data_IF_511936247766
#
_entry.id   IF_511936247766
#
_cell.length_a   1.000
_cell.length_b   1.000
_cell.length_c   1.000
_cell.angle_alpha   90.00
_cell.angle_beta   90.00
_cell.angle_gamma   90.00
#
_symmetry.space_group_name_H-M   'P 1'
#
loop_
_entity.id
_entity.type
_entity.pdbx_description
1 polymer ?
#
# COMPACT_ATOMS: atom_id res chain seq x y z
N UNK A 1 -21.21 -8.35 -15.96
CA UNK A 1 -22.40 -8.56 -15.06
C UNK A 1 -21.62 -9.58 -13.94
N UNK A 2 -20.79 -9.49 -13.22
CA UNK A 2 -21.26 -10.64 -11.91
C UNK A 2 -22.26 -10.82 -11.27
N UNK A 3 -23.03 -11.75 -11.70
CA UNK A 3 -24.35 -12.09 -11.01
C UNK A 3 -24.22 -11.87 -9.15
N UNK A 4 -24.97 -11.38 -8.61
CA UNK A 4 -25.35 -10.61 -7.30
C UNK A 4 -26.32 -11.50 -6.69
N UNK A 5 -26.43 -13.00 -7.02
CA UNK A 5 -27.19 -13.98 -6.54
C UNK A 5 -26.10 -15.24 -5.83
N UNK A 6 -25.02 -14.58 -5.56
CA UNK A 6 -24.25 -15.59 -5.08
C UNK A 6 -24.25 -14.97 -3.16
N UNK A 7 -24.41 -14.29 -2.56
CA UNK A 7 -24.76 -13.48 -1.21
C UNK A 7 -25.49 -14.17 -0.65
N UNK A 8 -26.61 -15.46 -0.77
CA UNK A 8 -26.97 -16.44 0.06
C UNK A 8 -26.51 -17.79 -0.12
N UNK A 9 -25.55 -18.20 -0.59
CA UNK A 9 -24.65 -19.57 -0.92
C UNK A 9 -23.61 -19.70 -0.33
N UNK A 10 -23.59 -20.02 0.82
CA UNK A 10 -22.38 -20.70 1.94
C UNK A 10 -20.97 -20.42 0.48
N UNK A 11 -19.61 -20.02 1.24
CA UNK A 11 -18.90 -19.99 0.12
C UNK A 11 -18.28 -21.28 -0.37
N UNK A 12 -17.00 -21.41 -0.98
CA UNK A 12 -16.73 -22.96 -1.62
C UNK A 12 -16.24 -23.44 0.25
N UNK A 13 -17.12 -24.63 0.68
CA UNK A 13 -16.70 -25.61 1.59
C UNK A 13 -15.45 -26.28 1.17
N UNK A 14 -14.64 -26.52 2.27
CA UNK A 14 -13.46 -27.25 2.10
C UNK A 14 -13.94 -29.16 1.54
N UNK A 15 -13.58 -29.98 0.59
CA UNK A 15 -13.67 -30.95 -0.06
C UNK A 15 -14.11 -32.03 1.77
N UNK A 16 -15.27 -32.98 0.96
CA UNK A 16 -15.74 -33.41 2.18
C UNK A 16 -14.47 -34.69 2.80
N UNK A 17 -13.45 -34.94 1.65
CA UNK A 17 -12.89 -36.09 2.28
C UNK A 17 -11.47 -35.05 3.21
N UNK A 18 -10.88 -33.68 3.03
CA UNK A 18 -10.32 -33.15 3.60
C UNK A 18 -11.49 -33.02 5.30
N UNK A 19 -12.24 -32.79 5.61
CA UNK A 19 -13.35 -32.80 6.84
C UNK A 19 -13.26 -34.06 7.50
N UNK A 20 -13.49 -35.50 6.83
CA UNK A 20 -13.33 -36.22 7.37
C UNK A 20 -12.06 -36.74 8.09
N UNK A 21 -10.90 -36.15 6.85
CA UNK A 21 -9.81 -36.44 7.83
C UNK A 21 -9.12 -35.36 8.98
N UNK A 22 -9.82 -34.55 9.19
CA UNK A 22 -9.92 -33.36 10.15
C UNK A 22 -10.76 -34.22 11.58
N UNK A 23 -11.54 -34.63 11.37
CA UNK A 23 -12.64 -35.49 12.22
C UNK A 23 -11.76 -36.69 12.59
N UNK A 24 -11.80 -37.29 12.07
CA UNK A 24 -10.67 -38.44 11.81
C UNK A 24 -9.24 -38.19 13.22
N UNK A 25 -8.62 -37.00 12.58
CA UNK A 25 -7.30 -36.69 13.64
C UNK A 25 -7.67 -36.37 14.61
N UNK A 26 -8.75 -35.70 14.87
CA UNK A 26 -8.83 -35.49 16.16
C UNK A 26 -10.16 -36.43 17.00
N UNK A 27 -10.56 -37.05 16.27
CA UNK A 27 -11.30 -38.39 17.07
C UNK A 27 -10.41 -39.46 17.45
N UNK A 28 -9.23 -39.68 17.02
CA UNK A 28 -8.44 -40.34 17.20
C UNK A 28 -7.27 -39.59 18.23
N UNK A 29 -7.45 -38.63 18.11
CA UNK A 29 -6.00 -37.63 18.89
C UNK A 29 -5.17 -37.82 18.47
N UNK A 30 -4.60 -38.35 17.05
CA UNK A 30 -3.57 -38.42 16.29
C UNK A 30 -3.21 -37.53 15.31
N UNK A 31 -2.21 -36.58 15.11
CA UNK A 31 -2.00 -35.71 14.17
C UNK A 31 -1.18 -36.31 13.44
N UNK A 32 -0.66 -37.67 13.40
CA UNK A 32 -0.18 -38.38 11.98
C UNK A 32 -0.91 -38.95 10.67
N UNK A 33 -2.13 -38.84 11.10
CA UNK A 33 -3.32 -39.04 10.21
C UNK A 33 -3.08 -37.90 9.24
N UNK A 34 -2.68 -36.30 8.97
CA UNK A 34 -2.56 -35.45 8.22
C UNK A 34 -1.45 -35.70 7.73
N UNK A 35 -0.67 -35.76 6.35
CA UNK A 35 0.06 -35.87 5.36
C UNK A 35 0.84 -34.07 6.05
N UNK A 36 2.42 -34.30 5.55
CA UNK A 36 2.85 -33.21 5.04
C UNK A 36 2.30 -32.16 4.36
N UNK A 37 1.31 -32.25 3.70
CA UNK A 37 0.73 -31.09 2.89
C UNK A 37 -0.97 -31.26 3.54
N UNK A 38 -1.33 -31.76 4.13
CA UNK A 38 -1.93 -31.29 4.92
C UNK A 38 -1.71 -30.43 5.76
N UNK A 39 -0.46 -30.70 6.89
CA UNK A 39 0.00 -29.72 7.73
C UNK A 39 0.23 -28.50 7.52
N UNK A 40 1.05 -28.30 6.09
CA UNK A 40 1.01 -26.95 5.44
C UNK A 40 -0.35 -26.28 5.07
N UNK A 41 -1.09 -27.31 4.23
CA UNK A 41 -2.61 -26.38 3.79
C UNK A 41 -3.09 -25.89 5.29
N UNK A 42 -3.17 -26.49 6.10
CA UNK A 42 -3.55 -26.13 7.83
C UNK A 42 -3.16 -25.06 8.29
N UNK A 43 -1.86 -24.77 8.07
CA UNK A 43 -0.79 -23.98 8.16
C UNK A 43 -1.01 -22.62 7.27
N UNK A 44 -1.88 -22.65 6.35
CA UNK A 44 -1.95 -21.65 4.93
C UNK A 44 -0.30 -21.41 5.02
N UNK A 45 -0.16 -23.33 4.24
CA UNK A 45 1.47 -22.88 3.85
C UNK A 45 1.53 -23.39 2.53
N UNK A 46 2.19 -22.24 1.56
CA UNK A 46 2.75 -23.09 -0.14
C UNK A 46 2.72 -24.26 0.34
N UNK A 47 2.95 -25.29 -0.88
CA UNK A 47 4.18 -26.46 -0.91
C UNK A 47 5.38 -25.85 -0.39
N UNK A 48 6.30 -26.69 0.30
CA UNK A 48 7.53 -26.64 0.69
C UNK A 48 8.55 -25.40 -0.23
N UNK A 49 8.67 -25.66 -1.44
CA UNK A 49 9.70 -25.38 -2.00
C UNK A 49 9.42 -23.80 -2.58
N UNK A 50 7.94 -23.66 -2.91
CA UNK A 50 7.20 -22.33 -3.00
C UNK A 50 7.40 -21.26 -1.62
N UNK A 51 7.16 -22.02 -0.94
CA UNK A 51 7.24 -21.57 0.14
C UNK A 51 8.62 -20.86 0.64
N UNK A 52 9.33 -21.78 0.71
CA UNK A 52 11.26 -21.19 0.48
C UNK A 52 11.34 -20.14 -0.11
N UNK A 53 11.08 -20.59 -1.75
CA UNK A 53 11.50 -19.55 -2.79
C UNK A 53 10.72 -18.28 -1.89
N UNK A 54 9.66 -18.07 -1.60
CA UNK A 54 9.21 -16.82 -1.40
C UNK A 54 9.60 -16.13 -0.35
N UNK A 55 9.56 -17.22 1.02
CA UNK A 55 10.14 -16.64 2.22
C UNK A 55 11.76 -16.26 1.76
N UNK A 56 12.27 -16.62 0.97
CA UNK A 56 14.17 -16.00 0.95
C UNK A 56 13.77 -14.61 0.25
N UNK A 57 12.69 -14.42 -0.77
CA UNK A 57 12.41 -13.55 -1.62
C UNK A 57 12.02 -11.97 -0.78
N UNK A 58 11.15 -12.58 0.28
CA UNK A 58 10.75 -11.38 0.90
C UNK A 58 11.69 -11.20 2.13
N UNK A 59 11.67 -12.32 2.74
CA UNK A 59 12.80 -12.22 4.16
C UNK A 59 13.96 -12.43 4.54
N UNK A 60 14.79 -13.15 3.25
CA UNK A 60 16.12 -13.48 2.80
C UNK A 60 16.62 -15.02 3.47
N UNK A 61 15.01 -15.39 4.13
CA UNK A 61 15.48 -16.88 5.09
C UNK A 61 14.25 -18.14 4.22
N UNK A 62 14.77 -19.17 4.57
CA UNK A 62 13.74 -20.49 4.07
C UNK A 62 12.61 -20.27 5.27
N UNK A 63 11.78 -20.70 5.17
CA UNK A 63 10.76 -21.26 6.23
C UNK A 63 10.94 -21.28 7.41
N UNK A 64 11.76 -22.64 7.32
CA UNK A 64 12.49 -23.00 8.84
C UNK A 64 13.22 -22.40 9.64
N UNK A 65 13.85 -21.83 9.07
CA UNK A 65 14.70 -21.02 9.52
C UNK A 65 13.99 -19.81 10.06
N UNK A 66 13.10 -19.47 9.37
CA UNK A 66 12.12 -18.30 10.09
C UNK A 66 11.44 -18.87 11.36
N UNK A 67 10.90 -19.73 11.21
CA UNK A 67 10.42 -20.41 12.43
C UNK A 67 10.73 -20.65 13.13
N UNK A 68 12.18 -21.20 13.42
CA UNK A 68 13.30 -20.80 14.38
C UNK A 68 13.55 -19.66 14.82
N UNK A 69 13.66 -18.63 14.01
CA UNK A 69 14.06 -17.17 14.50
C UNK A 69 12.70 -16.93 15.77
N UNK A 70 11.40 -17.04 14.75
CA UNK A 70 10.06 -17.10 15.21
C UNK A 70 10.42 -17.12 16.81
N UNK A 71 10.20 -18.71 16.76
CA UNK A 71 10.34 -19.29 17.63
C UNK A 71 11.11 -18.88 19.34
N UNK A 72 12.27 -17.91 18.98
CA UNK A 72 13.05 -17.38 20.10
C UNK A 72 12.76 -15.59 20.55
N UNK A 73 11.72 -14.91 19.28
CA UNK A 73 11.43 -13.80 20.11
C UNK A 73 10.69 -13.37 19.06
N UNK A 74 9.89 -12.18 20.03
CA UNK A 74 8.61 -11.68 18.70
C UNK A 74 8.96 -10.44 18.65
N UNK A 75 10.23 -10.16 17.98
CA UNK A 75 11.07 -8.62 17.43
C UNK A 75 10.73 -9.04 15.78
N UNK A 76 9.58 -9.44 15.78
CA UNK A 76 9.77 -9.81 13.88
C UNK A 76 9.15 -8.35 13.45
N UNK A 77 9.50 -8.39 11.92
CA UNK A 77 9.23 -7.39 11.02
C UNK A 77 7.19 -8.26 10.90
N UNK A 78 6.96 -7.06 10.35
CA UNK A 78 4.87 -7.04 9.49
C UNK A 78 5.47 -8.46 8.72
N UNK A 79 6.25 -8.57 7.86
CA UNK A 79 6.36 -9.60 6.07
C UNK A 79 6.96 -11.01 7.38
N UNK A 80 7.71 -11.02 8.09
CA UNK A 80 7.76 -11.77 9.08
C UNK A 80 6.85 -12.55 9.82
N UNK A 81 6.11 -11.58 10.43
CA UNK A 81 5.31 -12.02 11.53
C UNK A 81 3.48 -12.58 10.26
N UNK A 82 3.50 -11.92 9.60
CA UNK A 82 2.58 -12.56 8.16
C UNK A 82 2.70 -13.59 7.86
N UNK A 83 4.15 -13.82 7.41
CA UNK A 83 4.75 -15.07 6.26
C UNK A 83 4.25 -16.29 7.75
N UNK A 84 4.89 -16.06 8.59
CA UNK A 84 3.93 -17.20 10.05
C UNK A 84 3.07 -17.33 10.13
N UNK A 85 2.28 -16.69 10.51
CA UNK A 85 0.82 -16.94 10.68
C UNK A 85 0.22 -16.94 9.32
N UNK A 86 0.33 -16.80 8.37
CA UNK A 86 -0.49 -17.09 7.24
C UNK A 86 0.50 -16.68 6.09
N UNK A 87 0.45 -18.10 4.79
CA UNK A 87 1.28 -18.21 3.58
C UNK A 87 0.13 -17.92 2.96
N UNK A 88 -0.42 -16.92 2.12
CA UNK A 88 0.10 -16.24 0.75
C UNK A 88 0.73 -15.15 1.45
N UNK A 89 1.48 -14.97 0.21
CA UNK A 89 2.26 -13.78 -0.23
C UNK A 89 1.45 -12.96 -1.25
N UNK A 90 0.72 -11.68 -0.64
CA UNK A 90 -0.64 -11.06 -1.10
C UNK A 90 -1.38 -11.80 -1.67
N UNK A 91 -1.75 -11.01 -2.49
CA UNK A 91 -3.29 -12.12 -3.48
C UNK A 91 -3.07 -13.39 -3.69
N UNK A 92 -1.69 -14.17 -3.47
CA UNK A 92 -1.13 -15.16 -4.66
C UNK A 92 -2.07 -16.55 -3.21
N UNK A 93 -2.90 -16.49 -3.31
CA UNK A 93 -3.14 -18.04 -3.14
C UNK A 93 -2.89 -19.13 -3.91
N UNK A 94 -2.48 -20.54 -2.93
CA UNK A 94 -2.62 -21.38 -3.98
C UNK A 94 -3.80 -22.14 -4.47
N UNK A 95 -4.18 -22.00 -5.73
CA UNK A 95 -5.45 -22.01 -6.76
C UNK A 95 -5.84 -23.21 -5.80
N UNK A 96 -5.30 -24.57 -4.99
CA UNK A 96 -6.08 -25.57 -5.02
C UNK A 96 -5.91 -24.94 -2.73
N UNK A 97 -6.28 -23.94 -2.38
CA UNK A 97 -6.39 -23.71 -1.47
C UNK A 97 -7.34 -22.62 -1.37
N UNK A 98 -8.05 -22.26 -2.19
CA UNK A 98 -9.07 -20.79 -2.36
C UNK A 98 -10.25 -21.42 -1.49
N UNK A 99 -10.50 -21.94 -1.03
CA UNK A 99 -11.73 -22.56 0.19
C UNK A 99 -10.75 -22.11 1.52
N UNK A 100 -9.69 -22.26 1.96
CA UNK A 100 -8.73 -21.53 2.67
C UNK A 100 -9.20 -20.27 3.46
N UNK A 101 -9.60 -19.40 2.62
CA UNK A 101 -9.34 -17.96 2.13
C UNK A 101 -10.66 -17.28 3.13
N UNK A 102 -12.04 -18.40 2.59
CA UNK A 102 -13.14 -18.16 2.91
C UNK A 102 -14.18 -18.73 3.85
N UNK A 103 -13.05 -18.59 5.30
CA UNK A 103 -13.37 -19.66 6.47
C UNK A 103 -14.48 -18.88 6.98
N UNK A 104 -14.88 -17.66 6.96
CA UNK A 104 -16.03 -16.70 7.25
C UNK A 104 -17.15 -17.51 6.64
N UNK A 105 -17.65 -17.89 5.68
CA UNK A 105 -18.37 -18.64 5.06
C UNK A 105 -18.69 -20.17 5.26
N UNK A 106 -17.87 -20.76 5.86
CA UNK A 106 -17.73 -22.08 6.57
C UNK A 106 -18.52 -22.34 7.74
N UNK A 107 -19.37 -23.45 7.51
CA UNK A 107 -20.48 -24.25 8.39
C UNK A 107 -19.86 -23.94 9.62
N UNK A 108 -20.49 -23.78 10.97
CA UNK A 108 -19.66 -23.60 12.07
C UNK A 108 -18.89 -24.97 12.67
N UNK A 109 -19.63 -25.94 12.20
CA UNK A 109 -18.98 -27.15 13.09
C UNK A 109 -17.92 -27.29 11.44
N UNK A 110 -17.47 -27.04 10.26
CA UNK A 110 -16.21 -26.93 9.81
C UNK A 110 -15.76 -26.18 10.28
N UNK A 111 -15.47 -24.78 10.52
CA UNK A 111 -14.76 -24.12 11.51
C UNK A 111 -14.16 -24.59 12.74
N UNK A 112 -15.22 -25.12 13.71
CA UNK A 112 -14.50 -25.76 14.61
C UNK A 112 -14.08 -26.99 14.38
N UNK A 113 -14.27 -28.39 14.20
CA UNK A 113 -13.31 -29.15 13.11
C UNK A 113 -11.81 -28.93 12.83
N UNK A 114 -12.14 -27.59 12.01
CA UNK A 114 -10.57 -27.21 11.74
C UNK A 114 -9.76 -26.50 12.69
N UNK A 115 -10.09 -25.49 13.91
CA UNK A 115 -9.29 -25.16 14.84
C UNK A 115 -9.00 -26.35 16.12
N UNK A 116 -10.31 -26.92 16.02
CA UNK A 116 -9.71 -28.47 17.05
C UNK A 116 -8.32 -29.27 16.47
N UNK A 117 -8.37 -29.62 15.26
CA UNK A 117 -7.39 -29.97 14.44
C UNK A 117 -5.88 -29.64 14.05
N UNK A 118 -6.35 -28.26 13.72
CA UNK A 118 -5.03 -27.48 14.28
C UNK A 118 -4.20 -27.08 15.40
N UNK A 119 -5.53 -26.86 16.19
CA UNK A 119 -4.78 -26.63 17.98
C UNK A 119 -4.10 -28.59 18.08
N UNK A 120 -4.66 -29.81 17.48
CA UNK A 120 -4.01 -30.97 17.54
C UNK A 120 -2.87 -30.91 17.44
N UNK A 121 -2.56 -30.25 16.07
CA UNK A 121 -1.19 -30.42 15.14
C UNK A 121 -0.49 -29.52 16.12
N UNK A 122 -0.45 -28.36 16.55
CA UNK A 122 0.30 -27.19 17.00
C UNK A 122 0.81 -28.01 18.35
N UNK A 123 0.13 -29.07 19.26
CA UNK A 123 0.46 -29.22 20.41
C UNK A 123 1.37 -30.66 20.11
N UNK A 124 1.34 -30.81 19.40
CA UNK A 124 2.06 -32.09 18.98
C UNK A 124 3.64 -32.30 19.12
N UNK A 125 4.30 -33.10 19.99
CA UNK A 125 5.74 -32.48 20.53
C UNK A 125 6.76 -32.13 19.13
N UNK A 126 6.62 -32.10 18.25
CA UNK A 126 7.28 -31.72 16.87
C UNK A 126 6.83 -30.23 16.29
N UNK A 127 6.03 -29.85 16.85
CA UNK A 127 5.34 -28.62 16.42
C UNK A 127 5.64 -27.67 17.23
N UNK A 128 6.20 -27.69 18.87
CA UNK A 128 6.78 -27.16 19.60
C UNK A 128 7.27 -25.42 18.99
N UNK A 129 7.93 -25.67 18.57
CA UNK A 129 8.65 -24.40 17.53
C UNK A 129 7.57 -23.63 16.84
N UNK A 130 6.71 -24.53 15.86
CA UNK A 130 5.60 -23.94 14.78
C UNK A 130 4.85 -22.92 16.05
N UNK A 131 4.33 -23.97 17.20
CA UNK A 131 3.55 -23.08 18.25
C UNK A 131 3.93 -21.65 18.66
N UNK A 132 5.35 -21.81 18.99
CA UNK A 132 6.06 -20.52 19.90
C UNK A 132 6.03 -19.64 18.69
N UNK A 133 6.54 -19.75 17.53
CA UNK A 133 6.83 -18.93 16.30
C UNK A 133 5.78 -18.30 16.05
N UNK A 134 4.51 -18.90 16.08
CA UNK A 134 3.30 -18.40 16.19
C UNK A 134 2.71 -17.13 16.66
N UNK A 135 2.76 -17.91 18.25
CA UNK A 135 2.52 -16.94 19.73
C UNK A 135 3.50 -15.50 18.70
N UNK A 136 4.82 -15.69 19.17
CA UNK A 136 5.43 -14.47 18.99
C UNK A 136 4.91 -13.86 17.23
N UNK A 137 4.76 -14.44 16.43
CA UNK A 137 4.02 -13.53 15.42
C UNK A 137 2.99 -12.82 15.50
N UNK A 138 1.73 -13.28 16.19
CA UNK A 138 0.89 -12.72 16.77
C UNK A 138 0.96 -11.83 17.63
N UNK A 139 1.78 -11.57 18.76
CA UNK A 139 2.41 -10.66 19.70
C UNK A 139 2.85 -9.65 18.72
N UNK A 140 3.55 -10.04 17.90
CA UNK A 140 4.43 -8.55 16.47
C UNK A 140 2.93 -8.20 15.46
N UNK A 141 2.43 -8.64 15.12
CA UNK A 141 1.41 -8.10 14.13
C UNK A 141 0.58 -7.62 15.10
N UNK A 142 0.54 -8.08 16.44
CA UNK A 142 -0.65 -6.94 16.80
C UNK A 142 -0.54 -5.87 17.40
N UNK A 143 0.86 -5.60 17.92
CA UNK A 143 1.52 -4.22 17.91
C UNK A 143 1.38 -3.52 16.69
N UNK A 144 1.70 -4.05 15.64
CA UNK A 144 1.30 -3.33 14.21
C UNK A 144 -0.36 -2.76 14.23
N UNK A 145 -0.86 -3.62 14.58
CA UNK A 145 -2.56 -3.40 14.63
C UNK A 145 -2.54 -2.19 15.68
N UNK A 146 -2.29 -2.44 16.71
CA UNK A 146 -2.39 -1.45 17.53
C UNK A 146 -2.15 0.00 17.04
N UNK A 147 -0.74 -0.06 16.33
CA UNK A 147 -0.03 1.22 15.36
C UNK A 147 -1.53 1.61 14.49
N UNK A 148 -2.07 0.86 13.79
CA UNK A 148 -2.82 1.47 12.58
C UNK A 148 -4.19 1.91 13.31
N UNK A 149 -4.36 1.14 14.36
CA UNK A 149 -6.02 1.19 14.81
C UNK A 149 -6.76 2.87 15.15
N UNK A 150 -5.92 3.74 15.71
CA UNK A 150 -6.01 4.98 15.94
C UNK A 150 -6.54 5.77 14.78
N UNK A 151 -5.19 5.59 13.62
CA UNK A 151 -5.39 6.09 12.18
C UNK A 151 -6.53 6.05 11.81
N UNK A 152 -7.02 4.68 11.71
CA UNK A 152 -8.52 4.29 10.74
C UNK A 152 -9.01 5.67 10.91
N UNK A 153 -9.52 6.11 12.05
CA UNK A 153 -10.57 7.23 12.23
C UNK A 153 -10.14 8.34 11.05
N UNK A 154 -9.03 8.46 10.57
CA UNK A 154 -8.37 9.50 10.04
C UNK A 154 -8.76 9.41 8.33
N UNK A 155 -9.55 8.14 7.60
CA UNK A 155 -9.42 7.90 6.60
C UNK A 155 -10.78 7.50 6.17
N UNK A 156 -11.18 7.64 4.68
CA UNK A 156 -12.57 7.25 4.37
C UNK A 156 -12.01 5.48 4.06
N UNK A 157 -13.02 4.87 4.08
CA UNK A 157 -13.37 3.39 3.82
C UNK A 157 -12.14 3.48 1.85
N UNK A 158 -12.28 4.52 1.02
CA UNK A 158 -11.71 3.92 -0.29
C UNK A 158 -10.04 4.48 0.03
N UNK A 159 -9.76 5.33 0.93
CA UNK A 159 -8.71 6.20 0.99
C UNK A 159 -7.72 5.19 1.57
N UNK A 160 -8.23 3.93 2.22
CA UNK A 160 -7.66 2.80 3.03
C UNK A 160 -7.62 1.80 1.86
N UNK A 161 -8.54 1.77 0.91
CA UNK A 161 -8.26 0.62 0.05
C UNK A 161 -7.15 0.92 -0.86
N UNK A 162 -7.09 2.37 -1.44
CA UNK A 162 -6.40 2.97 -2.47
C UNK A 162 -4.72 2.49 -1.40
N UNK A 163 -4.86 3.36 -0.18
CA UNK A 163 -3.09 3.29 0.38
C UNK A 163 -3.02 1.18 0.33
N UNK A 164 -3.91 0.39 1.27
CA UNK A 164 -3.83 -0.48 0.94
C UNK A 164 -3.06 -1.49 -0.42
N UNK A 165 -3.96 -1.18 -0.86
CA UNK A 165 -3.96 -1.52 -2.66
C UNK A 165 -2.45 -1.29 -3.13
N UNK A 166 -2.10 -0.34 -2.60
CA UNK A 166 -0.10 -0.15 -2.95
C UNK A 166 0.85 -1.32 -2.40
N UNK A 167 -0.04 -1.46 -1.16
CA UNK A 167 1.12 -2.68 -0.63
C UNK A 167 1.21 -3.97 -1.59
N UNK A 168 0.54 -3.79 -2.61
CA UNK A 168 1.08 -4.71 -4.19
C UNK A 168 1.93 -4.59 -4.87
N UNK A 169 2.48 -3.38 -4.66
CA UNK A 169 3.71 -2.89 -5.89
C UNK A 169 4.78 -2.81 -4.63
N UNK A 170 6.04 -3.26 -5.44
CA UNK A 170 7.35 -3.29 -4.92
C UNK A 170 8.06 -2.01 -4.24
N UNK A 171 6.89 -1.09 -4.48
CA UNK A 171 7.30 0.54 -3.98
C UNK A 171 8.08 0.82 -2.48
N UNK A 172 8.08 0.22 -1.59
CA UNK A 172 8.78 -0.13 -0.23
C UNK A 172 10.40 -0.02 -0.52
N UNK A 173 10.04 -1.85 -0.97
CA UNK A 173 11.19 -2.25 -1.47
C UNK A 173 12.51 -1.50 -2.59
N UNK A 174 11.54 -0.46 -3.52
CA UNK A 174 12.25 0.22 -3.88
C UNK A 174 12.75 1.25 -3.36
N UNK A 175 12.47 2.03 -2.15
CA UNK A 175 12.45 2.54 -0.99
C UNK A 175 13.88 2.24 -0.13
N UNK A 176 13.57 1.42 0.09
CA UNK A 176 14.99 0.66 0.75
C UNK A 176 16.00 0.76 0.36
N UNK A 177 16.11 -0.08 -1.04
CA UNK A 177 16.94 0.42 -2.62
C UNK A 177 17.45 1.37 -2.28
N UNK A 178 17.04 2.75 -2.71
CA UNK A 178 17.16 3.89 -2.71
C UNK A 178 17.97 4.26 -1.76
N UNK A 179 17.41 4.27 -0.16
CA UNK A 179 17.67 4.60 1.13
C UNK A 179 19.35 4.06 1.21
N UNK A 180 19.86 2.65 0.51
CA UNK A 180 21.42 2.15 0.84
C UNK A 180 21.80 3.40 0.40
N UNK A 181 21.57 4.34 -1.04
CA UNK A 181 22.27 5.29 -1.63
C UNK A 181 22.02 6.54 -1.27
N UNK A 182 20.80 6.87 -0.96
CA UNK A 182 20.40 8.47 -0.39
C UNK A 182 20.09 8.14 0.85
N UNK A 183 20.65 9.28 1.59
CA UNK A 183 19.59 9.39 2.96
C UNK A 183 18.50 9.84 3.44
N UNK A 184 17.84 10.20 2.27
CA UNK A 184 16.34 10.53 2.29
C UNK A 184 15.73 10.10 1.01
N UNK A 185 14.28 9.82 0.73
CA UNK A 185 13.14 10.05 0.18
C UNK A 185 12.01 11.36 0.16
N UNK A 186 11.14 11.38 -0.75
CA UNK A 186 10.37 12.24 -0.73
C UNK A 186 10.42 13.63 -1.97
N UNK A 187 9.88 14.67 -1.72
CA UNK A 187 9.02 16.01 -2.58
C UNK A 187 10.15 17.30 -1.84
N UNK A 188 10.09 17.86 -3.29
CA UNK A 188 10.36 19.70 -2.73
C UNK A 188 8.75 19.73 -3.05
N UNK A 189 8.08 20.53 -2.55
CA UNK A 189 7.26 21.22 -2.78
C UNK A 189 6.85 22.86 -2.82
N UNK A 190 6.90 23.49 -3.93
CA UNK A 190 6.77 24.66 -4.02
C UNK A 190 5.41 25.35 -3.57
N UNK A 191 5.72 26.97 -2.90
CA UNK A 191 4.60 27.60 -2.23
C UNK A 191 4.45 28.39 -3.32
N UNK A 192 3.30 28.48 -4.05
CA UNK A 192 2.86 29.82 -4.79
C UNK A 192 1.38 30.59 -4.39
N UNK A 193 1.75 30.66 -3.21
CA UNK A 193 0.26 31.29 -2.59
C UNK A 193 1.00 31.88 -1.80
N UNK A 194 1.02 33.24 -1.22
CA UNK A 194 1.51 33.93 -0.55
C UNK A 194 0.68 34.67 0.48
N UNK A 195 -0.63 34.22 0.64
CA UNK A 195 -1.65 34.89 1.93
C UNK A 195 -1.06 34.68 3.22
N UNK A 196 -1.78 34.73 3.96
CA UNK A 196 -1.78 34.60 5.24
C UNK A 196 -0.84 33.55 6.05
N UNK A 197 0.32 34.12 6.68
CA UNK A 197 1.64 32.67 6.36
C UNK A 197 1.04 32.14 7.69
N UNK A 198 0.19 32.69 8.34
CA UNK A 198 -0.78 31.45 9.41
C UNK A 198 -1.31 30.38 8.41
N UNK A 199 -1.98 30.71 7.71
CA UNK A 199 -2.85 29.56 6.61
C UNK A 199 -1.58 28.53 6.11
N UNK A 200 -0.15 28.81 5.82
CA UNK A 200 0.87 28.15 5.21
C UNK A 200 1.51 27.08 6.21
N UNK A 201 1.51 27.73 7.86
CA UNK A 201 1.42 26.94 8.94
C UNK A 201 0.81 26.06 8.60
N UNK A 202 -0.60 26.02 9.09
CA UNK A 202 -1.68 25.39 9.22
C UNK A 202 -1.48 24.33 8.28
N UNK A 203 -1.65 24.45 6.58
CA UNK A 203 -1.54 24.04 6.01
C UNK A 203 -0.08 22.78 5.72
N UNK A 204 1.21 23.21 6.46
CA UNK A 204 2.71 21.88 6.50
C UNK A 204 2.14 21.51 7.80
N UNK A 205 1.91 21.51 8.70
CA UNK A 205 1.34 20.81 9.77
C UNK A 205 0.39 19.77 9.83
N UNK A 206 -0.75 20.18 9.05
CA UNK A 206 -2.06 19.07 8.70
C UNK A 206 -1.10 18.35 7.17
N UNK A 207 -0.28 18.44 6.65
CA UNK A 207 0.47 17.98 5.08
C UNK A 207 1.25 16.84 6.05
N UNK A 208 2.50 17.23 7.06
CA UNK A 208 3.14 16.35 8.03
C UNK A 208 2.12 15.02 8.69
N UNK A 209 0.97 15.81 9.14
CA UNK A 209 0.37 14.85 10.15
C UNK A 209 -0.51 13.73 9.58
N UNK A 210 -1.16 14.25 8.01
CA UNK A 210 -2.16 13.70 7.41
C UNK A 210 -1.05 12.50 6.39
N UNK A 211 0.17 12.76 6.16
CA UNK A 211 1.31 12.03 5.96
C UNK A 211 2.05 11.18 6.48
N UNK A 212 1.99 11.58 8.00
CA UNK A 212 2.41 10.41 8.83
C UNK A 212 1.42 9.45 9.13
N UNK A 213 0.29 10.01 9.53
CA UNK A 213 -1.13 9.40 9.59
C UNK A 213 -0.97 8.23 8.35
N UNK A 214 -1.18 8.36 7.28
CA UNK A 214 -1.37 7.12 5.97
C UNK A 214 0.16 6.40 5.84
N UNK A 215 1.20 6.77 6.14
CA UNK A 215 2.58 6.28 5.92
C UNK A 215 2.46 5.00 7.21
N UNK A 216 1.83 4.92 8.12
CA UNK A 216 1.79 3.24 9.30
C UNK A 216 0.46 2.16 8.13
N UNK A 217 -0.08 2.66 7.02
CA UNK A 217 -0.37 1.34 6.71
C UNK A 217 -0.13 0.63 5.35
N UNK A 218 1.34 1.03 5.04
CA UNK A 218 2.33 0.15 3.67
C UNK A 218 2.83 -0.79 4.96
N UNK A 219 3.42 -1.79 4.00
CA UNK A 219 3.80 -2.93 4.85
C UNK A 219 5.10 -2.35 5.27
N UNK A 220 6.11 -2.66 5.77
CA UNK A 220 7.24 -2.91 6.74
C UNK A 220 7.55 -1.22 6.84
N UNK A 221 6.43 -0.23 6.56
CA UNK A 221 6.33 1.17 6.76
C UNK A 221 7.26 1.59 7.89
N UNK A 222 8.36 0.98 8.93
CA UNK A 222 8.88 1.47 9.94
C UNK A 222 10.54 1.44 9.03
N UNK A 223 10.71 0.57 8.17
CA UNK A 223 12.12 0.66 7.74
C UNK A 223 12.17 2.53 6.66
N UNK A 224 11.13 3.03 6.31
CA UNK A 224 11.18 3.52 5.07
C UNK A 224 10.42 5.13 5.96
N UNK A 225 9.36 5.30 7.11
CA UNK A 225 8.71 6.31 7.90
C UNK A 225 9.98 6.75 8.44
N UNK A 226 11.24 6.80 9.10
CA UNK A 226 12.01 7.83 9.57
C UNK A 226 12.62 8.16 8.32
N UNK A 227 12.54 8.46 6.84
CA UNK A 227 13.59 8.72 6.29
C UNK A 227 12.45 9.31 5.38
N UNK A 228 11.16 9.47 4.99
CA UNK A 228 10.53 10.69 4.37
C UNK A 228 10.72 12.02 4.60
N UNK A 229 10.78 12.65 3.72
CA UNK A 229 11.02 14.34 3.43
C UNK A 229 10.63 15.28 2.60
N UNK A 230 10.17 16.48 3.17
CA UNK A 230 9.36 17.53 2.24
C UNK A 230 10.28 18.67 2.40
N UNK A 231 11.25 19.22 1.26
CA UNK A 231 11.66 20.42 1.23
C UNK A 231 10.81 21.25 0.88
N UNK A 232 10.36 21.77 1.61
CA UNK A 232 9.54 23.65 1.77
C UNK A 232 10.56 24.62 0.86
N UNK A 233 9.95 25.08 -0.47
CA UNK A 233 10.80 26.31 -1.44
C UNK A 233 9.67 27.26 -0.94
N UNK A 234 9.99 28.37 -0.27
CA UNK A 234 9.01 29.34 -0.35
C UNK A 234 9.89 30.97 -0.97
N UNK A 235 9.71 30.61 -2.21
CA UNK A 235 10.47 31.82 -3.31
C UNK A 235 8.70 32.94 -3.88
N UNK A 236 9.83 33.85 -3.09
CA UNK A 236 8.38 35.09 -3.77
C UNK A 236 8.09 35.36 -4.91
N UNK A 237 8.87 35.04 -6.02
CA UNK A 237 9.53 35.00 -7.60
C UNK A 237 8.01 34.11 -8.05
N UNK A 238 7.79 33.34 -7.33
CA UNK A 238 6.90 32.08 -7.68
C UNK A 238 4.90 32.01 -7.88
N UNK A 239 5.14 33.43 -7.14
CA UNK A 239 3.74 33.89 -6.76
C UNK A 239 2.52 33.91 -8.25
N UNK A 240 1.85 32.84 -7.81
CA UNK A 240 0.87 32.36 -8.91
C UNK A 240 1.71 31.92 -10.20
N UNK A 241 2.83 31.68 -10.86
CA UNK A 241 3.40 31.07 -11.20
C UNK A 241 2.73 30.00 -11.91
N UNK A 242 2.94 30.36 -13.15
CA UNK A 242 2.64 28.89 -14.49
C UNK A 242 2.87 27.82 -14.06
N UNK A 243 2.55 26.60 -14.22
CA UNK A 243 3.23 24.91 -14.24
C UNK A 243 4.72 24.76 -14.48
N UNK A 244 4.39 25.52 -15.67
CA UNK A 244 5.50 25.55 -16.71
C UNK A 244 6.89 26.49 -16.46
N UNK A 245 6.43 27.58 -15.83
CA UNK A 245 7.36 28.44 -15.12
C UNK A 245 7.56 27.45 -14.10
N UNK A 246 7.04 26.61 -12.61
CA UNK A 246 7.26 26.08 -12.07
C UNK A 246 8.48 24.52 -12.46
N UNK A 247 7.63 24.00 -13.61
CA UNK A 247 8.74 22.90 -13.80
C UNK A 247 10.20 23.86 -14.70
N UNK A 248 10.13 24.75 -14.84
CA UNK A 248 11.12 25.23 -15.46
C UNK A 248 12.40 25.59 -14.52
N UNK A 249 11.80 26.46 -13.07
CA UNK A 249 12.14 26.77 -11.85
C UNK A 249 12.70 25.59 -11.30
N UNK A 250 12.13 24.88 -10.96
CA UNK A 250 12.04 23.29 -10.68
C UNK A 250 13.79 22.78 -11.02
N UNK A 251 13.52 22.53 -12.58
CA UNK A 251 14.36 21.87 -13.12
C UNK A 251 16.22 22.43 -12.81
N UNK A 252 16.38 24.13 -12.93
CA UNK A 252 17.05 24.95 -12.42
C UNK A 252 17.55 24.53 -10.61
N UNK A 253 16.45 24.77 -10.12
CA UNK A 253 17.00 24.09 -8.42
C UNK A 253 17.97 22.89 -8.38
N UNK A 254 17.21 21.58 -9.30
CA UNK A 254 18.30 20.67 -10.04
C UNK A 254 19.45 21.03 -10.22
N UNK A 255 19.90 21.80 -11.25
CA UNK A 255 20.73 21.70 -11.92
C UNK A 255 21.90 22.78 -10.82
N UNK A 256 21.42 23.24 -9.99
CA UNK A 256 21.97 24.04 -8.79
C UNK A 256 22.31 23.54 -7.86
N UNK A 257 21.73 22.10 -7.86
CA UNK A 257 21.82 21.10 -6.52
C UNK A 257 21.58 21.72 -5.32
N UNK A 258 20.54 22.56 -5.57
CA UNK A 258 19.59 23.03 -4.04
C UNK A 258 18.80 22.12 -3.95
N UNK A 259 18.18 21.25 -4.58
CA UNK A 259 17.67 19.97 -3.93
C UNK A 259 18.36 19.06 -3.64
N UNK A 260 17.69 18.84 -2.00
CA UNK A 260 18.37 18.12 -1.08
C UNK A 260 18.49 16.37 -1.84
N UNK A 261 19.75 15.98 -1.85
CA UNK A 261 20.21 14.15 -2.39
C UNK A 261 19.05 13.23 -1.82
N UNK A 262 18.58 12.90 -2.65
CA UNK A 262 17.69 11.37 -2.44
C UNK A 262 16.03 12.21 -2.51
N UNK A 263 15.70 13.12 -2.92
CA UNK A 263 14.70 13.38 -3.07
C UNK A 263 14.28 13.67 -5.05
N UNK A 264 12.82 13.53 -4.86
CA UNK A 264 12.84 12.99 -6.58
C UNK A 264 13.36 14.54 -7.41
N UNK A 265 13.31 14.40 -8.69
CA UNK A 265 13.91 15.29 -9.55
C UNK A 265 13.35 15.12 -10.81
N UNK A 266 11.77 13.94 -11.22
CA UNK A 266 11.61 13.87 -12.35
C UNK A 266 9.82 14.07 -11.92
N UNK A 267 9.64 14.93 -10.41
CA UNK A 267 8.62 14.87 -10.15
C UNK A 267 8.45 15.78 -8.64
N UNK A 268 7.28 16.93 -8.74
CA UNK A 268 7.68 17.84 -7.36
C UNK A 268 6.23 18.11 -6.63
N UNK A 269 6.15 18.91 -5.80
CA UNK A 269 4.79 19.19 -5.18
C UNK A 269 4.79 20.73 -5.41
N UNK A 270 3.41 21.28 -5.40
CA UNK A 270 3.26 22.66 -5.39
C UNK A 270 1.98 23.08 -4.74
N UNK A 271 1.89 24.26 -3.70
CA UNK A 271 1.04 24.53 -3.06
C UNK A 271 0.11 26.27 -3.52
N UNK A 272 -0.73 26.08 -4.26
CA UNK A 272 -1.65 27.09 -5.03
C UNK A 272 -2.42 27.66 -3.86
N UNK A 273 -3.41 28.62 -4.11
CA UNK A 273 -4.06 29.07 -3.49
C UNK A 273 -5.38 27.76 -2.77
N UNK A 274 -6.07 27.32 -3.99
CA UNK A 274 -6.74 26.57 -3.31
C UNK A 274 -6.41 25.46 -3.15
N UNK A 275 -5.17 24.57 -3.04
CA UNK A 275 -4.31 23.68 -2.07
C UNK A 275 -4.58 24.29 -0.30
N UNK A 276 -4.03 25.58 -0.36
CA UNK A 276 -4.01 25.90 0.82
C UNK A 276 -5.20 26.33 1.68
N UNK A 277 -6.28 26.82 0.95
CA UNK A 277 -7.87 27.09 1.29
C UNK A 277 -8.36 25.75 1.36
N UNK A 278 -8.07 24.45 0.65
CA UNK A 278 -8.68 23.17 0.92
C UNK A 278 -8.51 22.71 2.45
N UNK A 279 -7.32 22.66 3.23
CA UNK A 279 -6.87 22.83 4.55
C UNK A 279 -7.25 23.50 5.22
N UNK A 280 -7.27 24.85 4.98
CA UNK A 280 -7.99 25.99 5.93
C UNK A 280 -9.18 25.41 6.08
N UNK A 281 -10.16 24.97 4.84
CA UNK A 281 -11.66 24.85 5.21
C UNK A 281 -11.79 23.50 5.73
N UNK A 282 -10.97 22.92 5.93
CA UNK A 282 -11.07 21.38 6.27
C UNK A 282 -9.74 20.97 7.20
N UNK A 283 -9.64 21.32 8.59
CA UNK A 283 -8.15 21.24 9.05
C UNK A 283 -8.18 20.14 9.53
N UNK A 284 -8.71 19.31 9.27
CA UNK A 284 -8.88 18.16 10.43
C UNK A 284 -9.38 16.54 9.87
N UNK A 285 -8.93 15.83 9.58
CA UNK A 285 -8.80 13.86 9.25
C UNK A 285 -9.99 13.48 9.30
N UNK A 286 -11.02 13.05 8.46
CA UNK A 286 -10.60 12.66 7.18
C UNK A 286 -10.86 14.17 6.51
N UNK A 287 -9.87 14.96 5.58
CA UNK A 287 -10.08 15.87 4.88
C UNK A 287 -9.88 15.51 3.29
N UNK A 288 -10.83 16.35 2.51
CA UNK A 288 -10.62 16.44 0.86
C UNK A 288 -9.61 17.24 0.83
N UNK A 289 -8.50 17.81 2.00
CA UNK A 289 -7.27 19.12 1.22
C UNK A 289 -6.33 18.19 0.19
N UNK A 290 -5.99 19.00 -0.72
CA UNK A 290 -4.86 18.18 -1.51
C UNK A 290 -3.71 19.24 -1.56
N UNK A 291 -2.47 18.59 -2.84
CA UNK A 291 -1.69 19.43 -3.03
C UNK A 291 -1.79 19.30 -4.74
N UNK A 292 -0.60 20.13 -5.28
CA UNK A 292 -0.41 19.84 -6.85
C UNK A 292 0.65 19.16 -6.69
N UNK A 293 0.66 17.94 -8.12
CA UNK A 293 1.90 17.81 -8.18
C UNK A 293 2.27 18.07 -9.83
N UNK A 294 3.54 18.29 -10.10
CA UNK A 294 3.85 18.07 -11.13
C UNK A 294 4.76 17.67 -11.92
N UNK A 295 4.75 17.23 -13.11
CA UNK A 295 5.73 16.61 -14.18
C UNK A 295 7.34 17.19 -14.19
N UNK A 296 8.55 17.87 -13.99
CA UNK A 296 9.36 18.41 -14.18
C UNK A 296 10.12 18.36 -15.72
N UNK A 297 9.52 17.77 -16.03
CA UNK A 297 10.08 17.49 -17.47
C UNK A 297 8.79 18.28 -18.35
N UNK A 298 7.69 18.73 -17.95
CA UNK A 298 6.58 19.41 -18.61
C UNK A 298 6.91 20.51 -19.25
N UNK A 299 7.32 21.00 -20.48
CA UNK A 299 6.86 22.73 -21.02
C UNK A 299 5.83 23.07 -21.94
N UNK A 300 5.04 22.77 -22.11
CA UNK A 300 3.71 23.31 -22.73
C UNK A 300 3.31 22.92 -23.47
N UNK A 301 4.91 22.66 -24.58
CA UNK A 301 4.80 22.16 -25.65
C UNK A 301 4.75 20.41 -25.72
N UNK A 302 5.24 19.95 -25.52
CA UNK A 302 5.13 18.55 -25.34
C UNK A 302 3.97 17.73 -24.55
N UNK A 303 2.93 17.14 -25.66
CA UNK A 303 1.73 16.21 -24.91
C UNK A 303 2.55 14.91 -25.51
N UNK A 304 3.00 14.51 -24.40
CA UNK A 304 3.71 13.25 -24.42
C UNK A 304 2.81 12.23 -24.48
N UNK A 305 2.99 12.02 -26.09
CA UNK A 305 1.93 10.15 -26.45
C UNK A 305 0.90 9.99 -25.69
N UNK A 306 0.19 10.68 -24.93
CA UNK A 306 -0.97 10.49 -23.87
C UNK A 306 -2.25 9.67 -25.06
N UNK A 307 -2.98 8.56 -24.50
CA UNK A 307 -4.01 8.13 -25.57
C UNK A 307 -4.81 9.70 -25.44
N UNK A 308 -5.66 9.12 -26.50
CA UNK A 308 -6.69 10.39 -26.66
C UNK A 308 -7.39 10.94 -25.71
N UNK A 309 -7.58 9.91 -24.57
CA UNK A 309 -8.43 9.86 -23.05
C UNK A 309 -7.82 10.89 -22.02
N UNK A 310 -6.48 11.50 -22.75
CA UNK A 310 -6.01 12.16 -22.05
C UNK A 310 -5.53 13.93 -22.08
N UNK A 311 -5.60 14.17 -23.29
CA UNK A 311 -5.80 15.54 -23.41
C UNK A 311 -5.84 16.83 -22.98
N UNK A 312 -6.33 16.34 -21.75
CA UNK A 312 -6.39 17.35 -21.01
C UNK A 312 -5.44 17.73 -19.81
N UNK A 313 -4.40 17.13 -20.37
CA UNK A 313 -3.61 16.87 -19.15
C UNK A 313 -2.29 18.03 -19.24
N UNK A 314 -1.93 19.01 -18.20
CA UNK A 314 -1.52 20.16 -18.49
C UNK A 314 0.07 20.03 -17.53
N UNK A 315 0.37 18.85 -17.41
CA UNK A 315 1.58 18.88 -16.99
C UNK A 315 1.90 18.83 -15.09
N UNK A 316 0.09 18.76 -14.68
CA UNK A 316 -0.24 18.56 -13.09
C UNK A 316 -1.30 18.07 -12.98
N UNK A 317 -1.38 17.28 -11.62
CA UNK A 317 -2.73 16.63 -11.35
C UNK A 317 -2.99 16.73 -9.85
N UNK A 318 -4.20 17.01 -9.34
CA UNK A 318 -4.57 17.22 -8.03
C UNK A 318 -4.10 15.51 -7.13
N UNK A 319 -3.36 15.86 -6.19
CA UNK A 319 -3.15 14.51 -5.15
C UNK A 319 -3.95 14.29 -3.79
N UNK A 320 -4.75 14.02 -2.74
CA UNK A 320 -5.19 14.09 -1.65
C UNK A 320 -4.03 14.01 -0.89
N UNK A 321 -3.85 14.72 0.05
CA UNK A 321 -2.44 14.78 1.06
C UNK A 321 -1.99 13.55 1.58
N UNK A 322 -2.93 12.75 2.20
CA UNK A 322 -2.81 11.47 2.57
C UNK A 322 -2.13 10.24 1.47
N UNK A 323 -2.46 10.72 0.14
CA UNK A 323 -1.64 9.58 -1.06
C UNK A 323 -0.67 10.11 -1.45
N UNK A 324 -0.06 11.42 -1.42
CA UNK A 324 1.30 11.47 -1.99
C UNK A 324 2.35 10.57 -1.39
N UNK A 325 2.94 10.17 -0.58
CA UNK A 325 3.72 9.35 -0.23
C UNK A 325 3.24 7.41 -0.62
N UNK A 326 1.57 7.42 -0.03
CA UNK A 326 1.38 5.81 -0.08
C UNK A 326 1.44 5.51 -1.67
N UNK A 327 0.29 6.42 -2.20
CA UNK A 327 -0.57 6.00 -3.45
C UNK A 327 0.46 6.80 -5.00
N UNK A 328 0.75 8.28 -4.68
CA UNK A 328 1.38 8.76 -5.84
C UNK A 328 3.08 8.41 -6.15
N UNK A 329 3.43 8.26 -4.90
CA UNK A 329 5.21 7.88 -4.73
C UNK A 329 5.21 6.55 -5.79
N UNK A 330 4.17 5.63 -4.48
CA UNK A 330 4.13 4.03 -5.13
C UNK A 330 4.20 3.76 -6.92
N UNK A 331 3.58 5.11 -7.44
CA UNK A 331 2.86 4.43 -8.84
C UNK A 331 4.58 4.94 -9.55
N UNK A 332 5.14 5.93 -8.89
CA UNK A 332 6.19 6.76 -10.01
C UNK A 332 7.53 5.89 -9.73
N UNK A 333 8.04 4.74 -9.13
CA UNK A 333 8.91 4.07 -8.72
C UNK A 333 8.67 2.66 -10.08
N UNK A 334 9.70 2.74 -10.92
CA UNK A 334 10.16 2.24 -12.05
C UNK A 334 11.02 1.18 -10.84
N UNK A 335 11.01 -0.43 -10.88
CA UNK A 335 12.44 -1.08 -11.24
C UNK A 335 12.94 -0.88 -12.32
N UNK A 336 14.34 -1.67 -12.63
CA UNK A 336 15.11 -1.86 -13.75
C UNK A 336 14.87 -2.91 -14.79
N UNK A 337 13.81 -4.22 -14.31
CA UNK A 337 13.05 -5.30 -14.98
C UNK A 337 11.78 -4.28 -15.36
N UNK A 338 11.06 -3.89 -14.55
CA UNK A 338 9.72 -3.22 -15.35
C UNK A 338 10.30 -2.20 -16.47
N UNK A 339 11.22 -1.68 -16.78
CA UNK A 339 11.91 -0.93 -17.64
C UNK A 339 12.18 -1.45 -18.62
N UNK A 340 12.72 -3.20 -18.43
CA UNK A 340 13.04 -3.77 -19.52
C UNK A 340 12.03 -4.03 -19.99
N UNK A 341 11.03 -4.87 -19.32
CA UNK A 341 9.86 -5.57 -19.65
C UNK A 341 8.93 -5.15 -20.36
N UNK A 342 8.82 -3.66 -19.77
CA UNK A 342 7.96 -2.39 -20.65
C UNK A 342 8.96 -2.51 -21.93
N UNK A 343 9.97 -2.15 -22.65
CA UNK A 343 10.69 -2.34 -23.76
C UNK A 343 10.19 -3.33 -24.60
N UNK A 344 10.63 -4.58 -24.28
CA UNK A 344 10.43 -5.82 -24.17
C UNK A 344 8.47 -6.04 -24.83
N UNK A 345 7.88 -4.97 -24.28
CA UNK A 345 6.10 -5.47 -24.72
C UNK A 345 5.49 -6.32 -23.63
N UNK A 346 5.95 -7.09 -22.74
CA UNK A 346 5.66 -8.13 -22.29
C UNK A 346 4.91 -7.95 -20.97
N UNK A 347 4.98 -6.31 -20.17
CA UNK A 347 4.30 -6.13 -19.36
C UNK A 347 3.08 -4.93 -19.69
N UNK A 348 1.93 -4.95 -19.52
CA UNK A 348 1.14 -3.85 -19.23
C UNK A 348 0.50 -3.35 -18.28
N UNK A 349 1.00 -2.28 -17.90
CA UNK A 349 0.75 -1.72 -16.74
C UNK A 349 1.83 -1.20 -15.48
N UNK A 350 2.87 -0.66 -15.28
CA UNK A 350 3.41 -0.39 -14.37
C UNK A 350 4.65 0.78 -14.42
N UNK A 351 3.98 1.30 -15.66
CA UNK A 351 4.48 3.08 -15.92
C UNK A 351 3.17 3.67 -15.91
N UNK A 352 2.67 4.02 -14.86
CA UNK A 352 1.75 5.30 -15.12
C UNK A 352 2.20 6.03 -16.05
N UNK A 353 2.18 6.46 -17.42
CA UNK A 353 2.75 7.81 -17.61
C UNK A 353 1.91 8.78 -17.08
N UNK A 354 2.40 10.42 -16.35
CA UNK A 354 1.30 10.99 -16.41
C UNK A 354 -0.31 11.25 -16.43
N UNK A 355 0.14 10.85 -17.90
CA UNK A 355 -1.45 10.71 -18.71
C UNK A 355 -2.48 9.32 -17.75
N UNK A 356 -2.06 8.08 -17.16
CA UNK A 356 -2.70 7.04 -16.69
C UNK A 356 -2.59 7.48 -14.78
N UNK A 357 -1.72 8.48 -14.42
CA UNK A 357 -2.09 9.25 -12.99
C UNK A 357 -2.72 10.10 -13.28
N UNK A 358 -3.00 10.90 -14.32
CA UNK A 358 -4.01 12.07 -14.14
C UNK A 358 -5.48 11.22 -14.14
N UNK A 359 -5.29 10.50 -15.30
CA UNK A 359 -7.13 9.52 -15.64
C UNK A 359 -7.72 8.93 -13.92
N UNK A 360 -6.69 8.18 -13.54
CA UNK A 360 -6.51 7.68 -12.42
C UNK A 360 -7.08 8.72 -11.32
N UNK A 361 -6.27 10.06 -11.28
CA UNK A 361 -6.48 11.35 -10.59
C UNK A 361 -8.43 11.63 -11.00
N UNK A 362 -9.00 11.87 -11.99
CA UNK A 362 -10.06 12.27 -12.56
C UNK A 362 -11.40 11.26 -12.71
N UNK A 363 -11.20 10.26 -12.17
CA UNK A 363 -12.35 9.13 -11.84
C UNK A 363 -13.54 9.22 -10.97
N UNK A 364 -14.96 9.70 -10.98
CA UNK A 364 -15.28 10.08 -9.65
C UNK A 364 -15.88 8.61 -8.79
N UNK A 365 -16.06 7.45 -10.08
CA UNK A 365 -16.30 6.66 -9.30
C UNK A 365 -15.50 5.37 -9.33
N UNK A 366 -15.23 5.37 -7.51
CA UNK A 366 -14.57 3.73 -7.67
C UNK A 366 -13.01 3.39 -7.73
N UNK A 367 -12.24 3.36 -7.47
CA UNK A 367 -10.76 2.97 -7.38
C UNK A 367 -9.37 3.48 -7.31
N UNK A 368 -9.37 4.82 -7.16
CA UNK A 368 -8.24 5.55 -7.37
C UNK A 368 -7.82 6.52 -6.51
N UNK A 369 -8.47 7.60 -6.48
CA UNK A 369 -8.36 8.80 -5.65
C UNK A 369 -9.77 9.60 -5.97
N UNK A 370 -10.15 9.64 -4.49
CA UNK A 370 -11.36 10.59 -4.23
C UNK A 370 -10.78 12.05 -4.64
N UNK A 371 -11.56 12.25 -5.82
CA UNK A 371 -11.82 13.57 -6.32
C UNK A 371 -13.54 13.64 -6.70
N UNK A 372 -14.22 13.44 -5.37
CA UNK A 372 -15.50 14.03 -5.60
C UNK A 372 -15.76 15.36 -6.22
N UNK A 373 -16.17 15.73 -7.55
CA UNK A 373 -16.58 17.20 -7.80
C UNK A 373 -17.65 17.42 -6.80
N UNK A 374 -17.23 18.42 -6.23
CA UNK A 374 -18.72 19.35 -5.82
C UNK A 374 -19.20 20.05 -6.65
N UNK A 375 -19.86 19.74 -7.32
CA UNK A 375 -21.24 20.70 -8.09
C UNK A 375 -21.89 20.39 -7.09
N UNK A 376 -21.72 21.97 -6.20
CA UNK A 376 -23.04 22.87 -5.40
C UNK A 376 -23.56 23.54 -7.04
N UNK A 377 -24.95 23.44 -6.90
CA UNK A 377 -25.72 24.04 -7.29
C UNK A 377 -25.93 23.56 -8.54
N UNK A 378 -27.55 23.52 -7.78
CA UNK A 378 -29.33 24.24 -8.74
C UNK A 378 -30.28 23.34 -8.42
N UNK A 379 -31.00 24.37 -6.94
CA UNK A 379 -32.42 24.07 -7.33
C UNK A 379 -32.92 25.65 -7.38
N UNK A 380 -33.63 25.70 -8.65
CA UNK A 380 -34.46 26.98 -9.26
C UNK A 380 -35.94 26.41 -8.69
N UNK A 381 -36.28 27.74 -7.27
CA UNK A 381 -37.33 28.13 -7.07
C UNK A 381 -38.72 27.63 -8.57
N UNK A 382 -39.24 27.06 -8.19
CA UNK A 382 -41.21 27.14 -8.16
C UNK A 382 -41.97 26.11 -7.83
#
# INVERSE_FOLDING_TARGET
>A
MRDWASIDRGGPQPPQENIDKWERAVKENDPSILTNEDRLRMLRRWPLDKANYYCTFHVGSTIDELVQKAAKTDNLTEAEAIIVLNTPFGDSIPEDQQEMTNQKRWSSNTKKMFHDVLELLLTAPEMGSEKTARTNAEIAFGRIKALRKPELKNFSIDDLKNITGCNMLPWVKGIEKHLEQQPVWGFVCIRTSFGEDSSWETFKEFFAHATESALVFPRNFASIRPFWKIQWIEDLSMVDASVVDLCSYFRRLCEENKVEPGLRHDAFLYANTEAIDSVISSPTMPSPAFVMAAQAAYDGTTNPDLPPLYQDFAGSVRISIPHVYTTFWARLISTAEDLQEHLLGKSARMRHTWGEVFAKAQIIHEQTYPIKPFFMGFSPER
#
